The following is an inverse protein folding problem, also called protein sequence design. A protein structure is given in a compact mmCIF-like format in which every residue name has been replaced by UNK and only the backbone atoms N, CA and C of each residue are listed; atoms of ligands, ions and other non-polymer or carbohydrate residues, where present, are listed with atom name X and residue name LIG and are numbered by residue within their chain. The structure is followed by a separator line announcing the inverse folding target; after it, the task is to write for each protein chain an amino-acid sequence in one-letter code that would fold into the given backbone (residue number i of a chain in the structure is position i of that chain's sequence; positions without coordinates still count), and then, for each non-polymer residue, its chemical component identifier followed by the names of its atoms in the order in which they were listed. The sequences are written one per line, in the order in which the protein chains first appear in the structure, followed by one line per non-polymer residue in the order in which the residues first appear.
data_IF_810933072644
#
_entry.id   IF_810933072644
#
_cell.length_a   1.000
_cell.length_b   1.000
_cell.length_c   1.000
_cell.angle_alpha   90.00
_cell.angle_beta   90.00
_cell.angle_gamma   90.00
#
_symmetry.space_group_name_H-M   'P 1'
#
loop_
_entity.id
_entity.type
_entity.pdbx_description
1 polymer ?
#
# COMPACT_ATOMS: atom_id res chain seq x y z
N UNK A 1 20.35 -4.00 20.24
CA UNK A 1 19.95 -4.90 19.71
C UNK A 1 19.99 -4.29 18.36
N UNK A 2 20.81 -5.56 17.91
CA UNK A 2 20.78 -5.78 16.41
C UNK A 2 19.51 -6.41 15.65
N UNK A 3 18.90 -5.45 14.87
CA UNK A 3 17.91 -6.07 14.38
C UNK A 3 18.14 -6.72 13.36
N UNK A 4 18.22 -7.94 12.63
CA UNK A 4 18.19 -8.87 11.61
C UNK A 4 17.25 -8.13 10.92
N UNK A 5 17.84 -7.90 9.25
CA UNK A 5 17.49 -7.34 8.50
C UNK A 5 17.08 -8.91 7.77
N UNK A 6 15.59 -8.70 7.69
CA UNK A 6 14.84 -10.08 6.31
C UNK A 6 14.31 -10.16 5.22
N UNK A 7 15.34 -10.19 4.04
CA UNK A 7 15.03 -10.10 2.93
C UNK A 7 14.81 -11.50 3.08
N UNK A 8 12.97 -11.58 2.42
CA UNK A 8 12.46 -12.87 2.16
C UNK A 8 12.37 -13.51 0.98
N UNK A 9 13.52 -14.47 -0.13
CA UNK A 9 13.26 -14.92 -1.09
C UNK A 9 12.09 -14.79 -1.38
N UNK A 10 11.24 -14.20 -2.83
CA UNK A 10 10.33 -14.55 -3.59
C UNK A 10 10.11 -15.07 -4.54
N UNK A 11 9.44 -16.04 -4.55
CA UNK A 11 9.63 -17.40 -5.53
C UNK A 11 9.55 -16.88 -7.08
N UNK A 12 10.05 -15.49 -7.33
CA UNK A 12 10.50 -15.09 -8.84
C UNK A 12 11.57 -14.30 -9.24
N UNK A 13 12.83 -15.06 -8.87
CA UNK A 13 14.50 -13.74 -9.27
C UNK A 13 14.55 -13.50 -7.85
N UNK A 14 15.46 -12.63 -7.78
CA UNK A 14 15.99 -11.91 -6.49
C UNK A 14 15.44 -10.74 -6.78
N UNK A 15 13.72 -10.09 -6.80
CA UNK A 15 13.44 -9.06 -6.86
C UNK A 15 13.76 -7.89 -5.87
N UNK A 16 14.25 -6.81 -6.15
CA UNK A 16 15.03 -5.89 -4.95
C UNK A 16 13.69 -5.65 -3.95
N UNK A 17 13.85 -6.17 -2.94
CA UNK A 17 12.85 -5.59 -1.39
C UNK A 17 12.59 -4.64 -0.66
N UNK A 18 11.51 -3.96 -0.15
CA UNK A 18 11.91 -2.73 0.21
C UNK A 18 12.63 -3.20 2.02
N UNK A 19 13.68 -2.71 2.81
CA UNK A 19 14.01 -3.10 3.77
C UNK A 19 13.64 -2.65 4.79
N UNK A 20 13.35 -3.53 5.86
CA UNK A 20 13.04 -3.83 6.91
C UNK A 20 13.47 -3.97 8.33
N UNK A 21 13.05 -4.11 9.20
CA UNK A 21 13.64 -4.37 10.54
C UNK A 21 12.23 -4.52 11.43
N UNK A 22 12.53 -6.21 11.67
CA UNK A 22 11.07 -6.37 12.81
C UNK A 22 11.66 -6.18 14.18
N UNK A 23 11.18 -4.95 14.65
CA UNK A 23 11.00 -3.96 16.27
C UNK A 23 10.37 -5.49 16.86
N UNK A 24 9.26 -5.56 16.98
CA UNK A 24 8.44 -6.86 17.89
C UNK A 24 8.09 -7.70 16.84
N UNK A 25 7.55 -9.30 17.13
CA UNK A 25 6.51 -9.97 16.46
C UNK A 25 5.95 -10.56 17.68
N UNK A 26 4.01 -10.55 17.30
CA UNK A 26 3.63 -11.24 18.06
C UNK A 26 2.55 -12.37 17.42
N UNK A 27 1.88 -12.97 17.85
CA UNK A 27 1.31 -14.29 17.41
C UNK A 27 0.00 -13.78 16.61
N UNK A 28 0.24 -12.62 15.69
CA UNK A 28 -0.99 -11.80 14.93
C UNK A 28 -0.29 -11.00 14.01
N UNK A 29 0.82 -10.25 14.16
CA UNK A 29 1.06 -9.38 13.42
C UNK A 29 2.60 -9.07 14.31
N UNK A 30 3.11 -8.27 13.43
CA UNK A 30 4.59 -7.42 13.30
C UNK A 30 4.88 -6.40 13.72
N UNK A 31 5.40 -5.21 14.14
CA UNK A 31 6.22 -4.33 14.24
C UNK A 31 7.41 -4.06 13.93
N UNK A 32 7.21 -3.36 12.27
CA UNK A 32 8.38 -3.07 11.24
C UNK A 32 8.93 -1.55 11.12
N UNK A 33 9.93 -1.44 10.96
CA UNK A 33 10.81 -0.18 10.84
C UNK A 33 10.90 -0.34 9.46
N UNK A 34 10.63 0.39 8.85
CA UNK A 34 11.32 0.65 6.96
C UNK A 34 11.94 2.06 6.93
N UNK A 35 12.95 2.16 6.78
CA UNK A 35 14.13 3.19 6.56
C UNK A 35 13.57 4.42 5.44
N UNK A 36 13.75 5.72 5.15
CA UNK A 36 13.44 6.30 4.37
C UNK A 36 13.53 6.20 2.90
N UNK A 37 13.04 5.94 1.88
CA UNK A 37 13.50 5.23 1.00
C UNK A 37 12.18 6.47 -0.45
N UNK A 38 13.09 6.62 -1.69
CA UNK A 38 11.95 7.39 -2.61
C UNK A 38 11.13 6.49 -3.17
N UNK A 39 9.73 6.15 -3.54
CA UNK A 39 8.38 6.07 -4.29
C UNK A 39 8.29 6.12 -6.02
N UNK A 40 7.94 6.03 -6.86
CA UNK A 40 7.46 6.22 -7.57
C UNK A 40 5.76 6.01 -7.16
N UNK A 41 5.10 7.52 -7.26
CA UNK A 41 3.83 7.17 -6.89
C UNK A 41 2.32 7.61 -8.15
N UNK A 42 1.40 7.52 -7.64
CA UNK A 42 0.17 7.64 -8.26
C UNK A 42 -0.83 7.94 -7.53
N UNK A 43 -1.74 8.87 -7.51
CA UNK A 43 -2.84 9.15 -7.14
C UNK A 43 -4.37 9.13 -7.62
N UNK A 44 -5.04 8.14 -7.25
CA UNK A 44 -6.20 8.47 -8.29
C UNK A 44 -8.10 8.36 -6.59
N UNK A 45 -9.10 8.95 -7.08
CA UNK A 45 -9.83 8.95 -5.80
C UNK A 45 -11.03 8.51 -7.11
N UNK A 46 -11.36 7.65 -5.52
CA UNK A 46 -12.50 6.50 -6.25
C UNK A 46 -13.40 5.93 -5.22
N UNK A 47 -14.89 5.43 -5.94
CA UNK A 47 -15.52 4.75 -4.61
C UNK A 47 -14.78 2.91 -3.83
N UNK A 48 -14.17 2.19 -5.08
CA UNK A 48 -13.80 1.45 -4.45
C UNK A 48 -12.25 1.03 -5.06
N UNK A 49 -11.86 0.17 -4.15
CA UNK A 49 -10.30 0.17 -4.53
C UNK A 49 -9.72 -0.66 -6.14
N UNK A 50 -10.87 -2.05 -6.13
CA UNK A 50 -11.20 -2.41 -7.27
C UNK A 50 -11.04 -2.32 -8.52
N UNK A 51 -11.77 -1.33 -9.00
CA UNK A 51 -11.59 -0.28 -10.02
C UNK A 51 -10.55 0.75 -10.30
N UNK A 52 -9.69 0.70 -9.30
CA UNK A 52 -8.24 1.60 -9.15
C UNK A 52 -7.21 0.95 -9.27
N UNK A 53 -7.29 -0.74 -8.55
CA UNK A 53 -5.78 -0.91 -8.63
C UNK A 53 -5.40 -1.02 -10.12
N UNK A 54 -5.81 -1.90 -11.33
CA UNK A 54 -5.66 -1.48 -12.42
C UNK A 54 -5.07 -0.47 -13.29
N UNK A 55 -5.64 0.19 -12.79
CA UNK A 55 -5.29 1.55 -14.02
C UNK A 55 -3.95 2.55 -12.87
N UNK A 56 -4.00 2.12 -11.53
CA UNK A 56 -3.04 2.83 -11.01
C UNK A 56 -1.45 2.00 -11.44
N UNK A 57 -1.65 0.58 -11.31
CA UNK A 57 -0.47 -0.34 -11.38
C UNK A 57 0.20 0.12 -12.87
N UNK A 58 -1.06 0.27 -13.59
CA UNK A 58 -0.54 0.49 -15.28
C UNK A 58 0.38 1.33 -15.39
N UNK A 59 0.06 2.63 -14.52
CA UNK A 59 0.84 4.27 -14.90
C UNK A 59 1.92 4.04 -14.34
N UNK A 60 2.32 3.00 -13.47
CA UNK A 60 3.61 3.05 -12.23
C UNK A 60 4.50 1.97 -13.51
N UNK A 61 3.64 0.68 -13.76
CA UNK A 61 4.12 -0.50 -14.86
C UNK A 61 4.62 0.71 -16.28
N UNK A 62 4.10 1.65 -16.73
CA UNK A 62 4.91 1.93 -17.98
C UNK A 62 5.82 2.83 -17.39
N UNK A 63 6.40 3.68 -16.69
CA UNK A 63 6.93 4.35 -15.87
C UNK A 63 8.47 3.38 -15.88
N UNK A 64 8.06 2.72 -15.17
CA UNK A 64 9.46 1.26 -14.81
C UNK A 64 9.91 0.69 -16.25
N UNK A 65 8.71 0.32 -17.09
CA UNK A 65 8.94 -0.11 -18.58
C UNK A 65 9.26 0.86 -19.87
N UNK A 66 9.69 2.23 -19.28
CA UNK A 66 10.70 3.21 -20.28
C UNK A 66 10.07 4.44 -20.37
N UNK A 67 8.46 4.85 -20.27
CA UNK A 67 8.31 6.01 -20.15
C UNK A 67 8.14 6.67 -18.75
N UNK A 68 9.95 7.18 -19.27
CA UNK A 68 10.42 8.01 -18.17
C UNK A 68 11.39 9.08 -19.18
N UNK A 69 11.82 10.06 -19.02
CA UNK A 69 12.56 11.18 -19.47
C UNK A 69 13.89 10.37 -19.97
N UNK A 70 14.38 9.61 -19.53
CA UNK A 70 15.78 8.99 -20.53
C UNK A 70 14.92 7.64 -20.98
N UNK A 71 13.93 7.60 -21.03
CA UNK A 71 13.17 5.74 -21.56
C UNK A 71 14.39 4.64 -21.36
N UNK A 72 14.35 4.93 -20.45
CA UNK A 72 15.52 3.45 -19.28
C UNK A 72 14.00 2.60 -18.76
N UNK A 73 15.01 1.03 -19.06
CA UNK A 73 13.96 0.44 -17.58
C UNK A 73 14.29 0.43 -16.34
N UNK A 74 13.40 0.29 -16.01
CA UNK A 74 14.10 0.28 -14.05
C UNK A 74 13.32 -0.88 -13.73
N UNK A 75 14.10 -1.69 -13.05
CA UNK A 75 13.83 -3.44 -12.09
C UNK A 75 12.20 -2.69 -11.69
N UNK A 76 11.61 -4.01 -11.49
CA UNK A 76 10.64 -3.98 -10.29
C UNK A 76 10.99 -4.28 -9.13
N UNK A 77 10.51 -3.73 -8.27
CA UNK A 77 10.86 -4.03 -6.65
C UNK A 77 9.05 -4.35 -6.16
N UNK A 78 9.52 -5.26 -4.86
CA UNK A 78 8.50 -5.68 -4.46
C UNK A 78 8.28 -5.00 -2.71
N UNK A 79 7.34 -4.56 -2.01
CA UNK A 79 5.96 -5.02 -2.33
C UNK A 79 5.65 -3.59 -2.86
N UNK A 80 4.37 -3.68 -3.62
CA UNK A 80 3.66 -2.73 -3.91
C UNK A 80 2.73 -2.19 -2.89
N UNK A 81 2.52 -0.98 -2.69
CA UNK A 81 2.51 -0.48 -1.50
C UNK A 81 0.87 0.67 -2.24
N UNK A 82 -0.44 0.37 -1.52
CA UNK A 82 -1.39 1.38 -1.70
C UNK A 82 -2.24 1.86 -0.66
N UNK A 83 -1.53 3.24 -0.36
CA UNK A 83 -2.02 3.98 1.11
C UNK A 83 -3.88 4.42 0.71
N UNK A 84 -4.38 3.93 2.08
CA UNK A 84 -6.07 4.44 1.57
C UNK A 84 -5.93 5.41 2.60
N UNK A 85 -6.43 6.61 1.88
CA UNK A 85 -7.22 7.76 2.81
C UNK A 85 -8.68 7.68 2.55
N UNK A 86 -8.94 6.71 3.33
CA UNK A 86 -10.92 6.97 3.16
C UNK A 86 -11.60 7.77 3.52
N UNK A 87 -12.72 8.09 2.79
CA UNK A 87 -13.90 9.08 2.89
C UNK A 87 -14.45 8.85 4.29
N UNK A 88 -15.21 10.46 4.08
CA UNK A 88 -15.83 11.00 5.47
C UNK A 88 -17.13 9.78 5.20
N UNK A 89 -17.07 8.99 4.42
CA UNK A 89 -19.12 8.19 4.31
C UNK A 89 -18.89 7.23 2.41
N UNK A 90 -20.07 7.05 2.76
CA UNK A 90 -20.34 5.46 1.96
C UNK A 90 -20.74 6.72 0.55
N UNK A 91 -21.06 7.86 0.10
CA UNK A 91 -21.05 8.84 -1.15
C UNK A 91 -20.06 9.41 -1.43
N UNK A 92 -18.56 8.98 -0.50
CA UNK A 92 -17.50 10.38 -0.96
C UNK A 92 -16.55 9.31 -1.71
N UNK A 93 -15.91 9.80 -2.15
CA UNK A 93 -14.71 9.17 -2.85
C UNK A 93 -13.68 8.89 -1.95
N UNK A 94 -13.03 7.81 -1.67
CA UNK A 94 -11.43 7.97 -0.82
C UNK A 94 -10.33 8.14 -1.92
N UNK A 95 -9.06 8.38 -1.11
CA UNK A 95 -8.21 8.62 -1.84
C UNK A 95 -7.01 7.34 -1.98
N UNK A 96 -6.30 6.95 -2.80
CA UNK A 96 -5.61 5.96 -3.01
C UNK A 96 -4.45 6.35 -3.83
N UNK A 97 -3.53 5.85 -2.90
CA UNK A 97 -1.81 6.18 -3.11
C UNK A 97 -1.19 5.35 -3.81
N UNK A 98 -0.84 4.14 -4.34
CA UNK A 98 -0.33 3.51 -5.41
C UNK A 98 1.56 3.80 -5.35
N UNK A 99 2.36 3.19 -4.81
CA UNK A 99 3.83 3.38 -5.16
C UNK A 99 4.53 2.39 -4.98
N UNK A 100 5.54 1.87 -5.83
CA UNK A 100 6.47 1.28 -6.03
C UNK A 100 7.68 1.85 -5.39
N UNK A 101 8.74 0.97 -5.01
CA UNK A 101 9.83 1.10 -4.58
C UNK A 101 10.51 1.27 -5.36
N UNK A 102 11.38 2.86 -5.75
CA UNK A 102 12.59 2.85 -6.54
C UNK A 102 13.63 2.15 -6.38
N UNK A 103 14.23 1.29 -7.40
CA UNK A 103 15.69 0.28 -7.16
C UNK A 103 16.92 1.21 -6.94
N UNK A 104 17.49 0.78 -5.74
CA UNK A 104 18.68 0.86 -5.06
C UNK A 104 19.72 1.84 -6.22
N UNK A 105 19.47 1.48 -7.45
CA UNK A 105 20.63 1.79 -8.47
C UNK A 105 19.93 3.23 -8.99
N UNK A 106 18.69 3.70 -8.15
CA UNK A 106 17.83 4.71 -8.89
C UNK A 106 17.42 5.70 -7.40
N UNK A 107 17.48 5.15 -6.01
CA UNK A 107 16.89 5.50 -5.46
C UNK A 107 17.55 7.42 -5.19
N UNK A 108 19.09 7.24 -5.45
CA UNK A 108 19.75 9.16 -5.04
C UNK A 108 19.23 9.84 -6.28
N UNK A 109 18.86 9.24 -7.69
CA UNK A 109 18.49 10.15 -8.94
C UNK A 109 17.24 9.27 -9.52
N UNK A 110 15.81 9.51 -9.10
CA UNK A 110 15.33 8.43 -9.59
C UNK A 110 15.12 9.54 -11.30
N UNK A 111 14.82 8.06 -12.26
CA UNK A 111 14.57 8.95 -13.37
C UNK A 111 13.17 9.99 -13.40
N UNK A 112 13.27 11.08 -13.96
CA UNK A 112 11.57 11.77 -14.20
C UNK A 112 10.43 11.15 -15.10
N UNK A 113 9.34 10.81 -14.54
CA UNK A 113 8.37 10.66 -15.29
C UNK A 113 7.56 10.92 -15.75
N UNK A 114 7.59 10.66 -17.67
CA UNK A 114 6.65 11.29 -18.43
C UNK A 114 5.21 11.82 -18.47
N UNK A 115 4.82 10.97 -17.26
CA UNK A 115 3.37 10.97 -17.09
C UNK A 115 3.55 11.69 -15.68
N UNK A 116 2.45 12.96 -16.10
CA UNK A 116 2.38 13.87 -15.03
C UNK A 116 1.71 13.59 -13.55
N UNK A 117 1.06 12.47 -13.77
CA UNK A 117 -0.26 12.00 -12.90
C UNK A 117 0.94 11.25 -11.82
N UNK A 118 2.51 10.98 -12.32
CA UNK A 118 3.78 9.91 -11.41
C UNK A 118 3.98 11.19 -10.57
N UNK A 119 4.95 10.89 -9.29
CA UNK A 119 5.04 12.00 -8.69
C UNK A 119 6.00 11.37 -7.78
N UNK A 120 7.72 11.34 -7.36
CA UNK A 120 8.37 10.69 -6.69
C UNK A 120 8.12 11.02 -5.36
N UNK A 121 7.88 10.29 -4.76
CA UNK A 121 8.00 10.80 -3.15
C UNK A 121 8.70 10.26 -2.33
N UNK A 122 9.04 10.98 -1.52
CA UNK A 122 10.19 10.83 -0.34
C UNK A 122 9.63 10.07 0.76
N UNK A 123 9.39 8.85 0.74
CA UNK A 123 8.53 8.68 1.92
C UNK A 123 9.51 8.89 3.29
N UNK A 124 9.56 8.95 4.69
CA UNK A 124 10.16 9.21 5.71
C UNK A 124 10.25 7.60 6.20
N UNK A 125 11.06 7.55 7.06
CA UNK A 125 11.41 6.65 8.37
C UNK A 125 9.87 6.53 8.47
N UNK A 126 9.12 4.88 8.45
CA UNK A 126 7.95 4.52 8.86
C UNK A 126 7.89 3.32 9.79
N UNK A 127 7.24 3.57 11.11
CA UNK A 127 7.35 2.22 11.58
C UNK A 127 5.65 2.08 11.80
N UNK A 128 5.53 0.69 10.88
CA UNK A 128 3.84 0.11 10.72
C UNK A 128 4.05 -1.11 11.82
N UNK A 129 2.40 -1.67 11.76
CA UNK A 129 2.30 -2.85 12.68
C UNK A 129 1.55 -3.43 10.89
N UNK A 130 2.06 -4.83 11.46
CA UNK A 130 1.27 -5.70 9.99
C UNK A 130 0.75 -6.68 10.17
N UNK A 131 -0.20 -7.31 9.55
CA UNK A 131 -0.54 -8.52 9.49
C UNK A 131 -0.67 -9.06 8.04
N UNK A 132 -0.15 -10.42 8.09
CA UNK A 132 0.15 -10.78 6.86
C UNK A 132 -1.38 -12.12 6.46
N UNK A 133 -2.12 -11.68 5.18
CA UNK A 133 -2.51 -12.46 5.10
C UNK A 133 -2.73 -13.02 3.03
N UNK A 134 -3.31 -14.06 3.17
CA UNK A 134 -3.39 -14.81 1.48
C UNK A 134 -4.67 -14.73 0.45
N UNK A 135 -4.28 -15.36 -0.56
CA UNK A 135 -5.33 -15.50 -1.34
C UNK A 135 -5.98 -13.80 -2.18
N UNK A 136 -6.63 -14.08 -3.15
CA UNK A 136 -7.21 -12.55 -4.02
C UNK A 136 -7.84 -11.42 -2.74
N UNK A 137 -7.66 -10.49 -2.87
CA UNK A 137 -7.54 -9.38 -2.20
C UNK A 137 -9.19 -8.76 -2.82
N UNK A 138 -10.03 -8.72 -1.66
CA UNK A 138 -11.31 -7.72 -2.51
C UNK A 138 -11.59 -6.86 -1.14
N UNK A 139 -12.39 -5.72 -1.42
CA UNK A 139 -12.54 -4.78 -0.71
C UNK A 139 -13.00 -4.93 0.79
N UNK A 140 -14.03 -6.12 0.80
CA UNK A 140 -14.23 -7.07 2.09
C UNK A 140 -13.50 -7.38 2.96
N UNK A 141 -12.58 -7.71 2.33
CA UNK A 141 -11.52 -8.85 2.88
C UNK A 141 -10.33 -7.98 3.22
N UNK A 142 -9.89 -6.68 2.65
CA UNK A 142 -9.14 -5.83 2.57
C UNK A 142 -9.49 -5.06 4.60
N UNK A 143 -11.00 -4.87 4.47
CA UNK A 143 -11.80 -3.80 5.90
C UNK A 143 -11.51 -4.90 6.95
N UNK A 144 -12.02 -6.02 6.35
CA UNK A 144 -12.02 -7.55 7.78
C UNK A 144 -10.22 -7.52 7.94
N UNK A 145 -9.17 -7.74 7.44
CA UNK A 145 -8.17 -7.97 7.97
C UNK A 145 -7.64 -6.19 8.29
N UNK A 146 -8.02 -5.49 7.99
CA UNK A 146 -7.50 -4.06 8.62
C UNK A 146 -8.78 -3.83 9.69
N UNK A 147 -9.72 -4.38 10.51
CA UNK A 147 -10.45 -4.38 11.29
C UNK A 147 -9.72 -5.68 12.15
N UNK A 148 -9.10 -7.05 12.17
CA UNK A 148 -8.84 -7.79 12.85
C UNK A 148 -7.43 -7.55 13.33
N UNK A 149 -6.94 -6.70 12.60
CA UNK A 149 -5.50 -6.13 12.92
C UNK A 149 -5.67 -5.08 13.73
N UNK A 150 -6.69 -3.88 13.66
CA UNK A 150 -6.92 -2.91 14.41
C UNK A 150 -7.06 -3.67 15.81
N UNK A 151 -7.92 -4.50 15.94
CA UNK A 151 -8.43 -5.16 17.24
C UNK A 151 -7.46 -5.30 17.93
N UNK A 152 -5.93 -6.43 17.21
CA UNK A 152 -5.23 -7.11 18.03
C UNK A 152 -3.99 -5.83 18.35
N UNK A 153 -3.81 -5.09 17.75
CA UNK A 153 -2.99 -3.74 18.26
C UNK A 153 -3.57 -3.41 19.56
N UNK A 154 -5.02 -2.66 19.43
CA UNK A 154 -5.75 -2.53 20.94
C UNK A 154 -5.61 -3.45 21.67
N UNK A 155 -5.87 -4.73 21.71
CA UNK A 155 -5.75 -5.78 22.65
C UNK A 155 -4.18 -5.31 23.67
N UNK A 156 -3.63 -5.24 22.87
CA UNK A 156 -1.91 -5.33 22.98
C UNK A 156 -1.33 -3.84 23.80
N UNK A 157 -2.13 -2.46 23.49
CA UNK A 157 -2.49 -1.07 24.38
C UNK A 157 -1.31 -0.64 23.48
N UNK A 158 -1.03 -1.01 22.35
CA UNK A 158 0.38 -0.45 21.55
C UNK A 158 -0.38 0.97 21.14
N UNK A 159 0.75 2.09 21.47
CA UNK A 159 0.87 3.85 21.82
C UNK A 159 0.69 4.17 20.26
N UNK A 160 -0.02 4.74 20.02
CA UNK A 160 0.03 6.16 19.22
C UNK A 160 -0.52 5.19 17.93
N UNK A 161 -1.43 4.96 17.48
CA UNK A 161 -1.94 4.52 16.15
C UNK A 161 -2.77 5.17 15.09
N UNK A 162 -2.42 5.41 14.00
CA UNK A 162 -3.59 6.22 12.95
C UNK A 162 -3.78 4.80 12.53
N UNK A 163 -5.76 4.94 12.90
CA UNK A 163 -6.80 3.66 12.28
C UNK A 163 -7.22 4.41 11.49
N UNK A 164 -6.94 5.66 11.04
CA UNK A 164 -7.97 6.61 9.83
C UNK A 164 -7.15 6.42 8.74
N UNK A 165 -5.82 5.77 8.32
CA UNK A 165 -5.55 5.59 7.18
C UNK A 165 -4.46 4.22 7.33
N UNK A 166 -4.66 3.40 6.24
CA UNK A 166 -3.77 2.17 5.92
C UNK A 166 -3.05 1.98 5.08
N UNK A 167 -2.28 1.03 4.90
CA UNK A 167 -1.58 0.12 3.70
C UNK A 167 -2.17 -1.28 3.14
N UNK A 168 -2.45 -0.75 1.79
CA UNK A 168 -2.82 -2.38 1.13
C UNK A 168 -1.56 -2.41 0.23
N UNK A 169 -1.33 -4.05 1.03
CA UNK A 169 0.91 -4.40 0.33
C UNK A 169 0.53 -5.20 -0.31
N UNK A 170 0.85 -5.78 -1.41
CA UNK A 170 0.86 -6.89 -2.77
C UNK A 170 2.53 -7.26 -2.83
N UNK A 171 3.10 -8.57 -2.21
CA UNK A 171 4.45 -8.70 -2.37
C UNK A 171 4.57 -9.94 -4.09
N UNK A 172 3.53 -10.15 -3.98
CA UNK A 172 3.77 -11.15 -5.36
C UNK A 172 2.60 -10.52 -6.42
N UNK A 173 3.72 -10.65 -7.81
CA UNK A 173 3.72 -10.19 -9.39
C UNK A 173 1.96 -10.58 -9.68
N UNK A 174 1.05 -9.85 -10.54
CA UNK A 174 -0.11 -10.29 -10.88
C UNK A 174 -0.73 -10.90 -11.55
N UNK A 175 0.27 -11.85 -11.85
CA UNK A 175 0.10 -13.69 -12.48
C UNK A 175 0.41 -14.59 -12.02
N UNK A 176 0.33 -14.68 -10.60
CA UNK A 176 0.29 -15.23 -9.47
C UNK A 176 -0.52 -15.29 -8.88
N UNK A 177 -1.65 -16.41 -9.75
CA UNK A 177 -3.12 -16.68 -9.00
C UNK A 177 -3.16 -17.55 -8.17
N UNK A 178 -2.14 -18.38 -7.61
CA UNK A 178 -2.10 -18.30 -5.81
C UNK A 178 -1.50 -18.23 -5.03
N UNK A 179 -1.37 -18.59 -3.16
CA UNK A 179 -0.54 -18.24 -2.56
C UNK A 179 -0.18 -16.92 -2.60
N UNK A 180 -0.82 -16.07 -3.08
CA UNK A 180 -0.34 -14.07 -2.91
C UNK A 180 0.15 -13.91 -1.40
N UNK A 181 1.08 -13.18 -1.23
CA UNK A 181 0.83 -12.55 0.15
C UNK A 181 1.25 -11.22 0.02
N UNK A 182 -0.46 -10.57 0.68
CA UNK A 182 -0.45 -9.87 0.39
C UNK A 182 -0.38 -8.85 2.03
N UNK A 183 -0.85 -7.89 2.85
CA UNK A 183 -0.50 -7.59 3.98
C UNK A 183 -1.50 -6.02 4.21
N UNK A 184 -2.14 -6.10 5.06
CA UNK A 184 -2.67 -4.63 5.81
C UNK A 184 -1.36 -4.04 7.08
N UNK A 185 -1.07 -2.72 6.76
CA UNK A 185 -0.47 -1.88 7.26
C UNK A 185 -0.96 -0.23 8.04
N UNK A 186 -0.88 0.05 9.15
CA UNK A 186 -1.05 0.94 9.88
C UNK A 186 -0.01 1.57 10.56
N UNK A 187 -0.10 2.45 10.53
CA UNK A 187 1.50 3.94 10.81
C UNK A 187 1.14 4.08 12.69
N UNK A 188 2.36 3.71 12.84
CA UNK A 188 2.54 4.01 14.53
C UNK A 188 3.43 5.61 14.26
N UNK A 189 2.03 6.53 14.56
CA UNK A 189 2.53 7.94 14.94
C UNK A 189 3.64 7.66 15.84
N UNK A 190 4.69 8.03 15.60
CA UNK A 190 5.98 8.74 16.12
C UNK A 190 5.88 10.49 16.11
N UNK A 191 6.52 10.67 17.53
CA UNK A 191 6.28 12.23 17.56
C UNK A 191 7.18 13.19 16.60
N UNK A 192 7.66 12.79 15.63
CA UNK A 192 8.26 13.15 14.74
C UNK A 192 8.37 12.82 12.97
N UNK A 193 6.40 12.51 12.46
CA UNK A 193 6.03 11.81 11.48
C UNK A 193 4.71 12.79 11.16
N UNK A 194 5.15 14.36 10.33
CA UNK A 194 4.01 15.17 9.57
C UNK A 194 4.56 14.62 8.38
N UNK A 195 3.19 13.31 8.02
CA UNK A 195 2.79 13.38 6.23
C UNK A 195 2.97 14.79 5.69
N UNK A 196 3.25 15.09 4.90
CA UNK A 196 3.47 16.31 4.27
C UNK A 196 1.77 16.90 4.08
N UNK A 197 1.26 17.40 5.08
CA UNK A 197 -0.53 17.99 5.11
C UNK A 197 0.17 19.40 3.75
N UNK A 198 -0.60 19.26 2.96
CA UNK A 198 -0.93 20.60 1.86
C UNK A 198 -1.29 21.80 3.26
N UNK A 199 -0.48 22.66 3.03
CA UNK A 199 -0.57 23.98 4.03
C UNK A 199 -2.35 24.64 3.35
N UNK A 200 -3.31 24.19 4.27
CA UNK A 200 -4.37 25.12 4.00
C UNK A 200 -6.02 24.44 5.24
N UNK A 201 -5.69 24.33 6.06
CA UNK A 201 -7.12 24.43 6.73
C UNK A 201 -7.11 24.52 8.40
N UNK A 202 -7.44 25.33 8.94
CA UNK A 202 -7.17 25.72 10.37
C UNK A 202 -7.77 24.23 11.28
N UNK A 203 -7.13 24.16 12.48
CA UNK A 203 -7.84 23.25 13.54
C UNK A 203 -9.11 23.95 13.83
N UNK A 204 -10.11 22.88 13.58
CA UNK A 204 -11.58 23.56 14.86
C UNK A 204 -11.29 21.88 15.56
N UNK A 205 -10.94 21.63 16.37
CA UNK A 205 -11.32 20.73 17.81
C UNK A 205 -12.78 20.59 17.53
N UNK A 206 -13.38 19.20 17.13
CA UNK A 206 -14.84 18.60 17.70
C UNK A 206 -14.38 17.15 17.33
N UNK A 207 -14.72 16.08 18.07
CA UNK A 207 -14.66 14.86 18.13
C UNK A 207 -15.68 14.45 17.00
N UNK A 208 -15.21 14.09 15.98
CA UNK A 208 -15.88 12.84 15.29
C UNK A 208 -14.70 11.36 15.15
N UNK A 209 -15.65 10.58 15.64
CA UNK A 209 -15.14 9.64 15.24
C UNK A 209 -14.78 8.88 13.84
N UNK A 210 -13.70 8.14 14.05
CA UNK A 210 -13.02 8.15 12.47
C UNK A 210 -14.04 7.19 11.93
N UNK A 211 -14.27 6.55 10.64
CA UNK A 211 -15.38 6.04 9.40
C UNK A 211 -14.85 4.84 9.89
N UNK A 212 -13.30 4.20 9.89
CA UNK A 212 -13.33 2.80 10.78
C UNK A 212 -13.58 2.72 11.91
N UNK A 213 -13.48 3.50 12.55
CA UNK A 213 -14.27 3.41 14.40
C UNK A 213 -15.60 2.89 14.19
N UNK A 214 -16.26 3.94 13.21
CA UNK A 214 -17.54 3.66 13.34
C UNK A 214 -17.95 2.38 12.48
N UNK A 215 -17.15 1.99 11.42
CA UNK A 215 -17.82 0.47 10.93
C UNK A 215 -16.79 -0.74 11.61
N UNK A 216 -16.20 -0.36 12.60
CA UNK A 216 -15.37 -1.53 13.61
C UNK A 216 -16.68 -1.36 14.58
N UNK A 217 -17.01 -0.28 14.79
CA UNK A 217 -18.26 -0.69 15.90
C UNK A 217 -19.83 -1.51 15.43
N UNK A 218 -20.34 -0.82 13.99
CA UNK A 218 -21.69 -1.20 13.00
C UNK A 218 -21.47 -2.47 12.91
N UNK A 219 -20.96 -2.74 12.78
CA UNK A 219 -20.86 -5.17 12.22
C UNK A 219 -21.68 -5.68 11.28
N UNK A 220 -22.02 -4.47 10.19
CA UNK A 220 -23.43 -4.71 8.86
C UNK A 220 -22.52 -5.13 8.12
N UNK A 221 -21.79 -5.84 7.48
CA UNK A 221 -21.44 -6.66 6.35
C UNK A 221 -22.79 -7.45 5.54
N UNK A 222 -22.62 -6.24 4.35
CA UNK A 222 -24.05 -6.80 3.80
C UNK A 222 -23.35 -7.63 2.16
N UNK A 223 -23.47 -9.16 2.19
CA UNK A 223 -22.90 -10.24 1.44
C UNK A 223 -23.12 -9.44 0.03
N UNK A 224 -22.68 -8.81 -0.38
CA UNK A 224 -22.99 -8.92 -2.14
C UNK A 224 -21.88 -10.05 -2.58
N UNK A 225 -22.21 -10.78 -3.50
CA UNK A 225 -21.56 -11.61 -4.22
C UNK A 225 -20.47 -10.84 -4.98
N UNK A 226 -19.31 -10.74 -5.23
CA UNK A 226 -18.32 -9.65 -5.91
C UNK A 226 -17.80 -10.35 -6.73
N UNK A 227 -17.66 -10.01 -8.01
CA UNK A 227 -17.28 -10.86 -9.65
C UNK A 227 -15.40 -10.32 -9.29
N UNK A 228 -14.78 -11.95 -9.54
CA UNK A 228 -13.55 -11.46 -9.40
C UNK A 228 -12.73 -11.21 -10.95
N UNK A 229 -13.34 -9.81 -11.17
CA UNK A 229 -13.04 -9.24 -12.60
C UNK A 229 -11.69 -8.51 -12.77
N UNK A 230 -11.51 -7.89 -11.46
CA UNK A 230 -10.66 -6.39 -11.77
C UNK A 230 -9.06 -7.53 -11.80
N UNK A 231 -8.41 -7.91 -10.89
CA UNK A 231 -7.61 -8.72 -11.04
C UNK A 231 -7.12 -9.73 -12.27
N UNK A 232 -7.95 -10.17 -13.19
CA UNK A 232 -7.48 -10.77 -13.87
C UNK A 232 -7.50 -9.72 -15.40
N UNK A 233 -8.10 -8.80 -15.36
CA UNK A 233 -7.72 -7.36 -16.40
C UNK A 233 -6.41 -7.40 -16.21
N UNK A 234 -6.03 -6.76 -15.03
CA UNK A 234 -4.21 -6.59 -14.59
C UNK A 234 -3.44 -7.83 -15.58
N UNK A 235 -3.81 -8.91 -15.24
CA UNK A 235 -3.27 -9.83 -15.98
C UNK A 235 -3.32 -10.33 -17.65
N UNK A 236 -4.05 -10.14 -17.74
CA UNK A 236 -4.34 -9.83 -19.45
C UNK A 236 -3.73 -9.17 -19.82
N UNK A 237 -3.63 -7.08 -19.42
CA UNK A 237 -2.84 -6.62 -20.14
C UNK A 237 -1.46 -6.51 -19.52
N UNK A 238 -0.70 -7.28 -18.62
CA UNK A 238 0.70 -7.11 -18.58
C UNK A 238 0.72 -8.23 -19.73
N UNK A 239 0.47 -9.52 -19.60
CA UNK A 239 0.25 -10.53 -20.67
C UNK A 239 0.89 -9.89 -22.27
N UNK A 240 -0.92 -8.74 -22.77
CA UNK A 240 -0.19 -7.87 -23.70
C UNK A 240 0.68 -6.76 -23.87
N UNK A 241 1.28 -6.48 -23.09
CA UNK A 241 2.26 -5.91 -22.78
C UNK A 241 3.69 -6.60 -22.69
N UNK A 242 3.37 -7.68 -22.31
CA UNK A 242 5.12 -8.66 -22.49
C UNK A 242 5.24 -8.88 -23.94
N UNK A 243 3.90 -9.27 -24.27
CA UNK A 243 3.90 -10.27 -26.02
C UNK A 243 4.37 -9.05 -26.91
N UNK A 244 4.57 -7.60 -26.54
CA UNK A 244 4.84 -6.50 -27.74
C UNK A 244 6.40 -6.09 -27.68
N UNK A 245 7.27 -6.55 -27.29
CA UNK A 245 8.50 -6.82 -27.04
C UNK A 245 9.09 -7.86 -28.58
#
# INVERSE_FOLDING_TARGET
MAGIIKGIKAAFGDVEMAPYTIIVERGGYEERLYPARKWACTKMKGMDQSSLISPMFRKLFNYISGKNEPNIRIDMTSPVTTYVEPSAGPTCESTFTMGFLVPEEHQNLPPPPSDKSIFIEERPTLTVYTRRFGGYTSDDIILKEARDLAEEIQKQNEPSVNFDQYYIVGYDPPFKLFGRRNEIWFVKNTDNGEFPREQGKAETANGTESVITENIKNGNVVQQDVEVNSEAAILQEIEDLELKD
#
